data_IF_722747926892
#
_entry.id   IF_722747926892
#
_cell.length_a   1.000
_cell.length_b   1.000
_cell.length_c   1.000
_cell.angle_alpha   90.00
_cell.angle_beta   90.00
_cell.angle_gamma   90.00
#
_symmetry.space_group_name_H-M   'P 1'
#
loop_
_entity.id
_entity.type
_entity.pdbx_description
1 polymer ?
#
# COMPACT_ATOMS: atom_id res chain seq x y z
N UNK A 1 0.19 -7.69 -1.29
CA UNK A 1 0.63 -8.42 -0.15
C UNK A 1 1.44 -9.36 -0.80
N UNK A 2 1.36 -10.97 -1.74
CA UNK A 2 2.14 -11.88 -1.67
C UNK A 2 3.64 -11.24 -2.48
N UNK A 3 3.43 -10.56 -3.20
CA UNK A 3 3.97 -9.74 -4.03
C UNK A 3 5.36 -9.16 -3.06
N UNK A 4 5.40 -8.41 -2.04
CA UNK A 4 5.82 -7.98 -1.13
C UNK A 4 7.15 -9.13 -0.03
N UNK A 5 6.09 -10.39 -0.05
CA UNK A 5 6.54 -11.25 0.98
C UNK A 5 7.53 -12.61 0.45
N UNK A 6 7.08 -12.33 -1.01
CA UNK A 6 7.74 -13.43 -2.16
C UNK A 6 9.41 -12.41 -2.49
N UNK A 7 9.18 -11.17 -2.45
CA UNK A 7 10.74 -10.20 -2.76
C UNK A 7 11.29 -10.22 -2.04
N UNK A 8 10.67 -10.47 -0.51
CA UNK A 8 11.50 -10.08 0.92
C UNK A 8 12.09 -11.69 1.43
N UNK A 9 11.09 -12.66 0.25
CA UNK A 9 12.08 -14.02 0.89
C UNK A 9 13.10 -14.55 -0.20
N UNK A 10 12.54 -14.27 -1.31
CA UNK A 10 13.42 -14.01 -2.24
C UNK A 10 15.27 -13.25 -2.23
N UNK A 11 14.97 -12.70 -0.68
CA UNK A 11 16.43 -12.08 -0.65
C UNK A 11 16.57 -10.63 -2.12
N UNK A 12 15.57 -10.02 -1.90
CA UNK A 12 15.79 -9.05 -3.25
C UNK A 12 15.70 -8.13 -2.30
N UNK A 13 14.96 -8.19 -1.36
CA UNK A 13 15.41 -6.74 -0.40
C UNK A 13 15.37 -7.53 0.85
N UNK A 14 16.90 -7.06 0.81
CA UNK A 14 17.43 -7.15 1.82
C UNK A 14 17.64 -6.58 3.61
N UNK A 15 17.93 -6.97 4.35
CA UNK A 15 17.49 -6.15 5.68
C UNK A 15 16.04 -5.87 6.16
N UNK A 16 15.41 -6.47 5.62
CA UNK A 16 13.70 -6.26 5.46
C UNK A 16 12.95 -7.91 6.16
N UNK A 17 11.99 -7.88 6.86
CA UNK A 17 11.83 -9.16 7.56
C UNK A 17 10.20 -8.76 7.43
N UNK A 18 9.44 -10.00 7.23
CA UNK A 18 7.30 -9.40 7.78
C UNK A 18 7.67 -9.83 9.04
N UNK A 19 7.07 -8.38 9.75
CA UNK A 19 7.11 -8.99 11.24
C UNK A 19 5.47 -9.20 11.91
N UNK A 20 4.66 -9.06 10.88
CA UNK A 20 3.25 -9.39 10.81
C UNK A 20 1.99 -9.12 9.76
N UNK A 21 1.35 -10.17 9.50
CA UNK A 21 0.33 -9.64 8.53
C UNK A 21 -1.32 -9.02 9.39
N UNK A 22 -2.21 -7.69 9.30
CA UNK A 22 -2.93 -7.44 10.00
C UNK A 22 -4.34 -7.54 8.70
N UNK A 23 -5.37 -7.97 9.13
CA UNK A 23 -6.78 -7.95 8.83
C UNK A 23 -7.61 -7.54 9.54
N UNK A 24 -8.59 -6.67 9.02
CA UNK A 24 -9.79 -6.44 9.87
C UNK A 24 -11.21 -7.58 9.84
N UNK A 25 -10.80 -8.28 9.00
CA UNK A 25 -11.35 -9.38 8.59
C UNK A 25 -10.85 -10.65 8.91
N UNK A 26 -11.84 -11.60 9.73
CA UNK A 26 -11.03 -12.79 10.10
C UNK A 26 -11.34 -13.97 9.02
N UNK A 27 -11.80 -13.78 7.95
CA UNK A 27 -12.15 -14.50 7.09
C UNK A 27 -11.07 -13.90 5.68
N UNK A 28 -10.32 -12.87 5.83
CA UNK A 28 -9.31 -12.32 4.67
C UNK A 28 -8.19 -13.87 4.40
N UNK A 29 -8.17 -13.83 3.18
CA UNK A 29 -7.22 -14.64 2.52
C UNK A 29 -6.29 -14.46 2.60
N UNK A 30 -5.08 -13.49 2.76
CA UNK A 30 -4.36 -13.13 3.43
C UNK A 30 -3.39 -13.68 4.71
N UNK A 31 -4.66 -13.67 5.57
CA UNK A 31 -4.12 -14.23 7.16
C UNK A 31 -3.80 -15.82 6.72
N UNK A 32 -4.74 -16.43 5.82
CA UNK A 32 -4.22 -17.45 5.91
C UNK A 32 -3.47 -18.13 5.28
N UNK A 33 -3.14 -17.52 3.69
CA UNK A 33 -1.78 -17.56 2.69
C UNK A 33 -0.33 -16.65 4.59
N UNK A 34 -0.49 -16.08 5.08
CA UNK A 34 0.73 -15.42 5.80
C UNK A 34 0.97 -16.77 6.58
N UNK A 35 0.19 -17.14 7.86
CA UNK A 35 0.02 -18.70 7.99
C UNK A 35 0.83 -19.51 7.69
N UNK A 36 0.16 -19.77 6.53
CA UNK A 36 0.96 -21.23 5.54
C UNK A 36 2.64 -20.91 5.22
N UNK A 37 3.35 -19.75 5.37
CA UNK A 37 4.36 -19.38 5.19
C UNK A 37 5.13 -19.04 6.72
N UNK A 38 4.00 -19.50 7.51
CA UNK A 38 5.01 -19.28 8.88
C UNK A 38 4.97 -18.03 9.61
N UNK A 39 4.31 -16.51 8.67
CA UNK A 39 4.57 -15.46 9.22
C UNK A 39 3.23 -15.17 10.01
N UNK A 40 3.21 -14.58 11.06
CA UNK A 40 3.28 -14.12 12.24
C UNK A 40 1.52 -13.23 11.37
N UNK A 41 -0.11 -13.75 12.18
CA UNK A 41 -1.00 -13.54 10.75
C UNK A 41 -2.30 -13.19 12.33
N UNK A 42 -2.39 -11.63 11.87
CA UNK A 42 -3.51 -11.60 13.32
C UNK A 42 -4.78 -11.37 12.59
N UNK A 43 -6.47 -11.33 13.38
CA UNK A 43 -7.53 -10.77 12.64
C UNK A 43 -7.97 -9.42 13.96
N UNK A 44 -7.90 -8.50 13.68
CA UNK A 44 -8.52 -7.35 14.34
C UNK A 44 -9.80 -6.63 14.15
N UNK A 45 -11.18 -7.79 13.91
CA UNK A 45 -12.21 -7.34 13.97
C UNK A 45 -12.62 -5.51 14.38
N UNK A 46 -13.43 -5.01 14.20
CA UNK A 46 -13.95 -4.31 14.19
C UNK A 46 -15.09 -4.00 15.64
N UNK A 47 -16.18 -5.22 15.49
CA UNK A 47 -17.17 -5.38 16.47
C UNK A 47 -17.55 -4.45 16.80
N UNK A 48 -18.14 -3.44 16.08
CA UNK A 48 -19.21 -2.37 16.26
C UNK A 48 -18.07 -1.06 17.35
N UNK A 49 -16.82 -1.10 18.19
CA UNK A 49 -16.18 -0.20 18.20
C UNK A 49 -16.00 0.87 17.31
N UNK A 50 -15.85 2.27 17.79
CA UNK A 50 -15.32 3.65 16.65
C UNK A 50 -13.75 2.73 16.22
N UNK A 51 -13.27 3.63 15.01
CA UNK A 51 -12.25 3.84 14.35
C UNK A 51 -11.45 4.17 15.81
N UNK A 52 -11.36 4.95 16.59
CA UNK A 52 -10.86 5.63 17.16
C UNK A 52 -9.82 4.35 18.24
N UNK A 53 -10.64 3.64 18.76
CA UNK A 53 -10.84 2.46 19.37
C UNK A 53 -10.34 0.80 18.86
N UNK A 54 -10.24 0.96 17.65
CA UNK A 54 -10.49 -0.07 16.52
C UNK A 54 -8.90 0.10 16.30
N UNK A 55 -8.19 1.34 16.39
CA UNK A 55 -7.71 1.66 15.17
C UNK A 55 -5.81 1.17 16.59
N UNK A 56 -6.71 2.06 18.02
CA UNK A 56 -5.75 1.73 19.24
C UNK A 56 -4.92 0.64 19.65
N UNK A 57 -5.96 -0.66 19.15
CA UNK A 57 -5.64 -1.81 18.98
C UNK A 57 -4.00 -2.18 17.99
N UNK A 58 -4.47 -1.77 16.69
CA UNK A 58 -3.84 -1.91 15.61
C UNK A 58 -2.20 -0.75 15.90
N UNK A 59 -2.20 0.19 17.01
CA UNK A 59 -1.07 0.93 17.21
C UNK A 59 -0.33 0.29 17.97
N UNK A 60 -1.06 -0.25 19.24
CA UNK A 60 -0.52 -1.08 20.15
C UNK A 60 0.29 -2.53 20.01
N UNK A 61 -0.31 -2.96 19.00
CA UNK A 61 -0.02 -4.44 18.20
C UNK A 61 1.26 -3.95 17.60
N UNK A 62 1.78 -3.37 16.35
CA UNK A 62 2.30 -2.66 16.18
C UNK A 62 3.37 -2.02 16.13
N UNK A 63 3.60 -1.22 17.48
CA UNK A 63 4.63 -0.91 18.48
C UNK A 63 5.10 -1.73 19.47
N UNK A 64 4.66 -2.64 19.93
CA UNK A 64 4.92 -3.74 20.94
C UNK A 64 5.72 -4.66 20.44
N UNK A 65 5.68 -4.58 19.05
CA UNK A 65 6.65 -5.53 17.87
C UNK A 65 7.66 -4.63 16.87
N UNK A 66 7.91 -2.97 17.48
CA UNK A 66 8.79 -2.63 16.73
C UNK A 66 8.41 -2.47 15.39
N UNK A 67 7.35 -2.54 14.93
CA UNK A 67 7.38 -2.17 12.97
C UNK A 67 7.55 -0.90 12.93
N UNK A 68 8.78 -0.74 11.73
CA UNK A 68 9.31 0.60 11.18
C UNK A 68 8.52 0.65 10.09
N UNK A 69 7.55 -0.18 9.39
CA UNK A 69 7.12 0.27 7.99
C UNK A 69 5.86 -0.76 8.11
N UNK A 70 4.83 0.11 7.56
CA UNK A 70 2.81 -0.78 7.41
C UNK A 70 3.30 -0.15 5.79
N UNK A 71 3.23 -1.52 4.98
CA UNK A 71 2.39 -1.42 3.91
C UNK A 71 0.76 -1.56 3.55
N UNK A 72 -0.10 -1.14 3.31
CA UNK A 72 -1.62 -1.08 3.33
C UNK A 72 -1.42 -1.97 2.05
N UNK A 73 -2.32 -3.15 2.06
CA UNK A 73 -2.66 -3.60 0.72
C UNK A 73 -4.17 -4.16 0.70
N UNK A 74 -5.03 -3.04 0.04
CA UNK A 74 -6.14 -3.20 -0.37
C UNK A 74 -6.80 -2.81 0.97
N UNK A 75 -6.01 -1.77 1.82
CA UNK A 75 -7.35 -1.34 2.84
C UNK A 75 -7.95 0.22 1.87
N UNK A 76 -9.26 0.14 2.32
CA UNK A 76 -10.22 1.13 2.16
C UNK A 76 -10.76 1.51 2.89
N UNK A 77 -9.98 1.86 4.21
CA UNK A 77 -10.70 3.17 5.05
C UNK A 77 -9.83 4.39 5.09
N UNK A 78 -10.46 5.17 5.69
CA UNK A 78 -9.29 6.47 5.95
C UNK A 78 -8.75 6.00 7.28
N UNK A 79 -7.57 6.44 7.39
CA UNK A 79 -6.47 6.05 8.55
C UNK A 79 -6.83 7.19 9.79
N UNK A 80 -7.00 7.08 10.78
CA UNK A 80 -7.09 8.29 12.00
C UNK A 80 -5.68 9.07 11.82
N UNK A 81 -6.33 10.54 12.37
CA UNK A 81 -4.93 11.81 12.01
C UNK A 81 -4.06 11.02 13.57
N UNK A 82 -4.54 10.31 14.69
CA UNK A 82 -3.74 9.57 15.68
C UNK A 82 -3.02 8.50 14.90
N UNK A 83 -3.47 7.55 14.36
CA UNK A 83 -2.80 6.77 13.40
C UNK A 83 -1.56 7.28 12.50
N UNK A 84 -1.82 8.08 12.04
CA UNK A 84 -0.80 8.62 10.91
C UNK A 84 0.09 9.22 11.38
N UNK A 85 -0.28 10.17 12.47
CA UNK A 85 1.46 10.98 13.45
C UNK A 85 2.00 9.61 14.05
N UNK A 86 1.23 8.77 14.69
CA UNK A 86 2.13 7.63 15.15
C UNK A 86 3.20 7.36 14.32
N UNK A 87 2.75 6.87 12.60
CA UNK A 87 3.52 6.30 12.00
C UNK A 87 3.90 7.03 11.25
N UNK A 88 4.39 8.71 11.03
CA UNK A 88 4.28 9.42 10.33
C UNK A 88 5.43 9.21 9.71
N UNK A 89 5.69 8.78 8.10
CA UNK A 89 6.40 8.68 7.20
C UNK A 89 7.27 7.04 7.24
N UNK A 90 5.83 6.01 8.13
CA UNK A 90 6.33 4.85 8.03
C UNK A 90 5.03 3.86 7.44
N UNK A 91 4.08 4.95 6.79
CA UNK A 91 3.39 4.34 6.07
C UNK A 91 2.81 4.28 4.49
N UNK A 92 3.15 3.38 3.58
CA UNK A 92 2.95 3.08 2.39
C UNK A 92 1.69 2.65 2.11
N UNK A 93 1.39 3.31 0.79
CA UNK A 93 0.14 3.02 0.94
C UNK A 93 -0.15 2.67 -1.39
N UNK A 94 -1.06 1.74 -1.74
CA UNK A 94 -0.57 1.09 -3.11
C UNK A 94 -2.41 1.66 -3.49
N UNK A 95 -2.00 2.76 -4.41
CA UNK A 95 -3.41 3.35 -5.04
C UNK A 95 -3.43 2.88 -6.82
N UNK A 96 -4.56 2.39 -7.14
CA UNK A 96 -5.01 1.68 -8.57
C UNK A 96 -5.50 3.17 -10.14
N UNK A 97 -4.75 4.22 -9.41
CA UNK A 97 -4.32 5.17 -10.96
C UNK A 97 -2.85 6.08 -10.73
N UNK A 98 -3.03 7.10 -11.84
CA UNK A 98 -1.33 7.84 -11.58
C UNK A 98 -2.05 9.32 -11.24
N UNK A 99 -2.00 9.13 -9.71
CA UNK A 99 -1.91 10.00 -8.63
C UNK A 99 -1.22 11.59 -9.27
N UNK A 100 -1.75 12.73 -9.44
CA UNK A 100 -2.94 13.19 -8.35
C UNK A 100 -4.04 12.99 -9.59
N UNK A 101 -4.29 12.18 -10.16
CA UNK A 101 -5.65 11.85 -11.25
C UNK A 101 -6.51 10.82 -10.52
N UNK A 102 -7.51 10.84 -10.35
CA UNK A 102 -8.96 9.55 -9.88
C UNK A 102 -8.57 9.28 -8.29
N UNK A 103 -8.30 10.04 -7.54
CA UNK A 103 -7.72 9.42 -6.17
C UNK A 103 -9.22 9.04 -5.62
N UNK A 104 -9.31 8.08 -4.21
CA UNK A 104 -10.64 7.82 -3.75
C UNK A 104 -10.83 6.54 -4.17
N UNK A 105 -12.15 6.09 -4.08
CA UNK A 105 -12.77 4.72 -4.30
C UNK A 105 -13.11 4.87 -6.06
N UNK A 106 -13.07 3.70 -6.74
CA UNK A 106 -13.32 3.25 -7.74
C UNK A 106 -12.42 4.01 -9.15
N UNK A 107 -10.98 4.52 -8.88
CA UNK A 107 -10.28 4.66 -9.45
C UNK A 107 -10.27 3.94 -11.19
N UNK A 108 -10.85 2.96 -11.28
CA UNK A 108 -10.76 2.28 -12.39
C UNK A 108 -11.82 3.29 -13.07
N UNK A 109 -13.49 2.74 -12.70
CA UNK A 109 -14.59 3.45 -13.04
C UNK A 109 -14.20 4.75 -13.30
N UNK A 110 -13.33 5.63 -12.69
CA UNK A 110 -13.18 7.10 -12.77
C UNK A 110 -12.16 7.45 -14.06
N UNK A 111 -11.47 6.64 -14.31
CA UNK A 111 -10.32 6.78 -15.31
C UNK A 111 -11.27 6.27 -16.59
N UNK A 112 -12.20 4.97 -16.52
CA UNK A 112 -12.92 4.82 -17.68
C UNK A 112 -14.21 5.54 -18.21
N UNK A 113 -14.99 6.31 -17.13
CA UNK A 113 -15.36 7.56 -17.41
C UNK A 113 -14.93 8.87 -17.80
N UNK A 114 -14.15 9.07 -17.82
CA UNK A 114 -13.03 10.20 -18.20
C UNK A 114 -12.56 10.25 -19.43
N UNK A 115 -12.43 8.84 -20.06
CA UNK A 115 -11.69 8.77 -21.43
C UNK A 115 -10.49 9.04 -21.30
N UNK A 116 -9.62 8.60 -20.55
CA UNK A 116 -8.42 8.47 -20.72
C UNK A 116 -7.90 7.45 -21.51
N UNK A 117 -6.81 7.87 -22.29
CA UNK A 117 -5.86 6.59 -22.78
C UNK A 117 -4.88 5.54 -22.05
N UNK A 118 -4.28 6.77 -20.54
CA UNK A 118 -3.64 5.69 -19.71
C UNK A 118 -4.31 5.61 -18.78
N UNK A 119 -3.91 5.18 -17.37
CA UNK A 119 -4.26 4.59 -16.29
C UNK A 119 -2.60 4.36 -16.14
N UNK A 120 -2.88 3.61 -14.55
CA UNK A 120 -1.78 2.67 -13.82
C UNK A 120 -1.94 2.40 -12.08
N UNK A 121 -1.07 2.69 -11.37
CA UNK A 121 -0.78 2.52 -10.13
C UNK A 121 0.15 3.83 -9.54
N UNK A 122 0.07 4.15 -8.31
CA UNK A 122 0.88 4.96 -7.34
C UNK A 122 1.51 4.50 -6.14
N UNK A 123 2.30 4.35 -5.87
CA UNK A 123 2.52 3.94 -3.93
C UNK A 123 3.67 5.48 -3.86
N UNK A 124 2.63 5.47 -2.44
CA UNK A 124 3.11 6.67 -1.92
C UNK A 124 2.74 6.45 -0.16
N UNK A 125 3.98 7.61 0.28
CA UNK A 125 3.84 7.42 1.40
C UNK A 125 2.15 8.01 1.85
N UNK A 126 1.72 7.80 3.31
CA UNK A 126 0.35 7.84 3.36
C UNK A 126 0.27 9.35 4.59
N UNK A 127 -0.44 10.38 4.21
CA UNK A 127 -0.42 11.95 5.23
C UNK A 127 -2.23 11.82 5.31
N UNK A 128 -2.00 12.88 5.66
CA UNK A 128 -3.52 13.57 6.36
C UNK A 128 -4.64 14.07 5.15
N UNK A 129 -3.82 13.92 3.81
CA UNK A 129 -4.75 14.20 2.69
C UNK A 129 -4.95 12.98 2.58
N UNK A 130 -6.13 12.66 1.26
CA UNK A 130 -6.29 11.40 0.19
C UNK A 130 -5.67 11.26 -0.30
N UNK A 131 -5.11 10.30 -0.65
CA UNK A 131 -4.28 9.80 -1.44
C UNK A 131 -3.33 11.15 -2.15
N UNK A 132 -3.17 12.11 -1.15
CA UNK A 132 -2.45 13.22 -1.48
C UNK A 132 -0.48 13.20 -0.97
N UNK A 133 0.11 12.30 -0.24
CA UNK A 133 1.46 11.83 0.12
C UNK A 133 2.18 12.04 -0.49
N UNK A 134 3.40 12.03 -0.40
CA UNK A 134 4.53 12.02 -1.15
C UNK A 134 4.46 10.48 -2.17
N UNK A 135 4.58 11.10 -3.24
CA UNK A 135 5.05 9.33 -4.67
C UNK A 135 6.17 9.38 -4.36
N UNK A 136 6.19 7.60 -4.13
CA UNK A 136 7.51 6.76 -4.48
C UNK A 136 7.40 6.75 -5.76
N UNK A 137 6.80 5.87 -6.11
CA UNK A 137 6.81 5.24 -7.49
C UNK A 137 5.45 5.20 -8.48
N UNK A 138 5.82 5.12 -9.34
CA UNK A 138 4.63 5.30 -10.25
C UNK A 138 4.65 3.87 -11.74
N UNK A 139 3.39 3.43 -12.19
CA UNK A 139 3.66 2.38 -13.40
C UNK A 139 2.67 2.93 -14.24
N UNK A 140 2.76 2.91 -15.40
CA UNK A 140 1.36 3.31 -16.41
C UNK A 140 1.26 1.81 -17.05
N UNK A 141 -0.36 1.78 -17.23
CA UNK A 141 -1.24 1.05 -18.10
C UNK A 141 -1.39 1.57 -19.16
N UNK A 142 -1.94 1.33 -20.46
CA UNK A 142 -3.19 1.44 -21.34
C UNK A 142 -4.19 1.32 -20.84
N UNK A 143 -5.17 2.11 -21.03
CA UNK A 143 -6.83 1.87 -21.49
C UNK A 143 -7.22 1.60 -22.87
N UNK A 144 -7.65 0.23 -23.06
CA UNK A 144 -8.19 -0.15 -23.55
C UNK A 144 -9.72 0.17 -24.48
N UNK A 145 -10.09 0.11 -25.06
CA UNK A 145 -10.98 0.42 -25.91
C UNK A 145 -12.55 -0.22 -25.67
N UNK A 146 -12.40 -1.42 -25.19
CA UNK A 146 -13.05 -2.35 -25.04
C UNK A 146 -13.52 -2.43 -23.38
N UNK A 147 -12.21 -1.79 -22.56
CA UNK A 147 -12.01 -2.46 -21.25
C UNK A 147 -13.34 -1.71 -20.27
N UNK A 148 -13.34 -2.77 -19.62
CA UNK A 148 -14.86 -2.99 -18.08
C UNK A 148 -13.80 -2.50 -17.23
N UNK A 149 -14.01 -1.98 -16.23
CA UNK A 149 -13.63 -2.00 -14.58
C UNK A 149 -12.50 -3.08 -14.10
N UNK A 150 -13.17 -4.10 -14.21
CA UNK A 150 -12.32 -5.54 -14.01
C UNK A 150 -11.10 -5.96 -14.97
N UNK A 151 -11.42 -5.76 -16.16
CA UNK A 151 -10.26 -5.78 -16.87
C UNK A 151 -8.94 -4.81 -16.88
N UNK A 152 -9.11 -3.75 -16.87
CA UNK A 152 -8.72 -2.71 -16.44
C UNK A 152 -7.80 -2.64 -14.86
N UNK A 153 -8.88 -2.69 -14.12
CA UNK A 153 -7.99 -3.80 -12.91
C UNK A 153 -7.61 -4.52 -13.03
N UNK A 154 -7.49 -5.66 -13.82
CA UNK A 154 -6.68 -7.22 -13.60
C UNK A 154 -4.97 -6.79 -14.15
N UNK A 155 -5.26 -5.63 -15.31
CA UNK A 155 -4.11 -4.94 -16.07
C UNK A 155 -3.35 -3.84 -15.23
N UNK A 156 -3.88 -3.36 -14.07
CA UNK A 156 -3.29 -2.26 -12.99
C UNK A 156 -2.77 -3.03 -12.12
N UNK A 157 -3.56 -3.91 -11.89
CA UNK A 157 -3.03 -5.50 -10.58
C UNK A 157 -1.62 -5.43 -10.96
N UNK A 158 -1.12 -6.20 -12.17
CA UNK A 158 0.21 -6.33 -12.29
C UNK A 158 1.31 -6.10 -12.23
N UNK A 159 0.99 -4.15 -12.64
CA UNK A 159 1.50 -3.42 -12.78
C UNK A 159 2.16 -2.80 -10.98
N UNK A 160 0.71 -3.01 -10.53
CA UNK A 160 1.15 -2.95 -8.56
C UNK A 160 1.87 -3.90 -7.83
N UNK A 161 1.87 -5.03 -8.09
CA UNK A 161 2.61 -6.06 -7.93
C UNK A 161 3.97 -5.69 -8.11
N UNK A 162 4.46 -5.06 -9.18
CA UNK A 162 5.77 -4.42 -9.33
C UNK A 162 6.54 -3.40 -8.63
N UNK A 163 5.25 -2.44 -8.89
CA UNK A 163 5.17 -0.68 -8.43
C UNK A 163 5.89 -1.39 -7.01
N UNK A 164 4.93 -1.90 -6.54
CA UNK A 164 4.95 -2.14 -4.69
C UNK A 164 6.41 -2.25 -4.54
N UNK A 165 6.75 -3.54 -4.69
CA UNK A 165 7.76 -4.02 -4.43
C UNK A 165 8.98 -3.34 -4.78
N UNK A 166 9.01 -2.10 -5.95
CA UNK A 166 10.19 -1.18 -6.56
C UNK A 166 10.07 -0.46 -5.08
N UNK A 167 8.97 0.37 -4.74
CA UNK A 167 8.71 1.09 -3.85
C UNK A 167 9.13 0.47 -2.02
N UNK A 168 8.98 -0.39 -1.92
CA UNK A 168 9.77 -1.10 -0.78
C UNK A 168 11.09 -1.01 -0.49
N UNK A 169 11.97 -1.26 -2.17
CA UNK A 169 12.51 -1.22 -2.07
C UNK A 169 14.10 0.04 -1.61
N UNK A 170 13.31 1.06 -2.66
CA UNK A 170 14.14 2.46 -2.10
C UNK A 170 13.43 2.73 -0.75
N UNK A 171 12.43 2.25 0.18
CA UNK A 171 12.08 2.90 1.25
C UNK A 171 13.10 2.05 2.36
N UNK A 172 13.13 0.77 2.07
CA UNK A 172 13.89 -0.22 2.98
C UNK A 172 15.58 0.10 2.78
N UNK A 173 16.16 0.57 1.61
CA UNK A 173 17.64 1.48 1.31
C UNK A 173 17.87 2.50 2.34
N UNK A 174 16.64 3.21 2.56
CA UNK A 174 17.18 4.47 3.22
C UNK A 174 17.80 5.60 2.21
N UNK A 175 17.87 5.56 1.44
CA UNK A 175 18.32 6.26 0.08
C UNK A 175 17.55 6.98 -0.58
N UNK A 176 16.73 7.93 0.40
CA UNK A 176 15.87 8.87 -0.71
C UNK A 176 15.88 9.77 0.34
N UNK A 177 15.63 10.88 -0.15
CA UNK A 177 14.87 12.33 0.21
C UNK A 177 13.38 12.70 -0.31
N UNK A 178 12.65 13.45 1.08
CA UNK A 178 11.38 13.50 0.76
C UNK A 178 11.44 15.04 0.52
N UNK A 179 11.22 15.84 -1.20
CA UNK A 179 10.96 16.95 -0.96
C UNK A 179 9.33 17.03 -1.79
N UNK A 180 8.47 17.98 -0.81
CA UNK A 180 7.30 17.77 -1.17
C UNK A 180 6.50 16.76 -1.33
N UNK A 181 5.87 17.13 -2.34
CA UNK A 181 5.43 14.91 -2.52
C UNK A 181 5.80 14.13 -3.74
N UNK A 182 7.21 14.30 -3.63
CA UNK A 182 7.94 13.95 -4.30
C UNK A 182 9.52 12.98 -3.49
N UNK A 183 9.51 11.38 -3.67
CA UNK A 183 10.45 10.64 -3.02
C UNK A 183 11.17 10.19 -4.20
N UNK A 184 12.63 11.33 -3.73
CA UNK A 184 13.76 11.25 -4.46
C UNK A 184 14.92 10.27 -4.05
N UNK A 185 15.14 9.40 -5.00
CA UNK A 185 16.62 8.42 -4.68
C UNK A 185 17.83 9.33 -4.61
N UNK A 186 18.54 8.86 -3.64
CA UNK A 186 19.92 10.04 -3.07
C UNK A 186 20.63 9.37 -4.34
N UNK A 187 20.92 7.85 -4.15
CA UNK A 187 22.33 7.36 -4.90
C UNK A 187 20.93 6.88 -6.39
N UNK A 188 21.73 7.46 -7.63
CA UNK A 188 21.45 6.56 -8.66
C UNK A 188 22.79 5.29 -8.49
N UNK A 189 22.29 3.66 -8.26
CA UNK A 189 23.38 3.27 -8.70
C UNK A 189 23.79 3.16 -10.18
#
# INVERSE_FOLDING_TARGET
MMALINAIRSERIENCEVGVVISDRESAAGLQRANELGICAVALPRHGRTREEHEGDFINWLQTRKIDLICLAGYLRLLSPRFIETFRGSIMNIHPSLLPAFPGLAAQRQALAAGVKWSGCTVHFVDETLDGGPIITQRVTPVLTDDTEESLAERILEEEHIAYVEALEIVVSGQYEVRGRRVIPTKLG
#
